data_IF_893476199269
#
_entry.id   IF_893476199269
#
_cell.length_a   1.000
_cell.length_b   1.000
_cell.length_c   1.000
_cell.angle_alpha   90.00
_cell.angle_beta   90.00
_cell.angle_gamma   90.00
#
_symmetry.space_group_name_H-M   'P 1'
#
loop_
_entity.id
_entity.type
_entity.pdbx_description
1 polymer ?
#
# COMPACT_ATOMS: atom_id res chain seq x y z
N UNK A 1 -35.76 -41.66 64.76
CA UNK A 1 -36.13 -41.23 63.24
C UNK A 1 -35.16 -39.99 63.40
N UNK A 2 -34.38 -40.33 62.18
CA UNK A 2 -33.42 -38.84 62.05
C UNK A 2 -33.70 -38.70 60.72
N UNK A 3 -33.93 -37.65 60.33
CA UNK A 3 -34.07 -37.25 58.84
C UNK A 3 -32.36 -36.74 58.67
N UNK A 4 -31.84 -37.28 57.56
CA UNK A 4 -30.25 -37.10 56.90
C UNK A 4 -30.94 -36.00 55.86
N UNK A 5 -30.68 -35.13 55.92
CA UNK A 5 -30.57 -33.69 54.95
C UNK A 5 -29.22 -33.57 53.98
N UNK A 6 -29.96 -34.04 52.84
CA UNK A 6 -28.41 -34.15 51.67
C UNK A 6 -28.51 -32.49 51.36
N UNK A 7 -27.07 -32.12 51.62
CA UNK A 7 -26.66 -30.66 51.41
C UNK A 7 -26.33 -31.28 49.97
N UNK A 8 -26.81 -30.40 48.57
CA UNK A 8 -26.69 -31.01 47.35
C UNK A 8 -25.63 -29.55 47.38
N UNK A 9 -24.50 -29.37 47.15
CA UNK A 9 -23.38 -28.79 46.48
C UNK A 9 -23.58 -28.65 45.18
N UNK A 10 -24.11 -27.91 44.58
CA UNK A 10 -23.92 -27.05 43.01
C UNK A 10 -22.29 -26.39 42.97
N UNK A 11 -21.34 -27.58 42.23
CA UNK A 11 -20.24 -26.97 41.84
C UNK A 11 -20.52 -25.91 40.40
N UNK A 12 -20.18 -25.20 40.50
CA UNK A 12 -20.35 -23.64 39.50
C UNK A 12 -19.44 -24.17 38.55
N UNK A 13 -19.00 -24.83 37.67
CA UNK A 13 -18.10 -24.88 36.44
C UNK A 13 -18.14 -23.31 35.98
N UNK A 14 -17.15 -22.67 36.74
CA UNK A 14 -16.33 -21.48 35.81
C UNK A 14 -15.69 -21.59 34.69
N UNK A 15 -16.27 -22.13 33.69
CA UNK A 15 -15.86 -22.03 32.24
C UNK A 15 -14.78 -20.46 31.76
N UNK A 16 -13.29 -20.81 31.51
CA UNK A 16 -12.48 -20.06 31.09
C UNK A 16 -13.12 -19.21 29.75
N UNK A 17 -13.43 -18.03 30.04
CA UNK A 17 -14.06 -16.99 29.33
C UNK A 17 -12.91 -16.92 28.33
N UNK A 18 -13.39 -17.92 26.78
CA UNK A 18 -11.71 -17.25 25.84
C UNK A 18 -12.28 -15.71 25.80
N UNK A 19 -11.08 -14.79 26.01
CA UNK A 19 -10.90 -13.51 25.53
C UNK A 19 -10.93 -13.62 23.84
N UNK A 20 -11.82 -12.50 23.60
CA UNK A 20 -11.66 -12.33 22.27
C UNK A 20 -9.92 -12.26 21.27
N UNK A 21 -9.57 -13.12 20.54
CA UNK A 21 -7.71 -12.52 20.54
C UNK A 21 -8.40 -10.88 20.24
N UNK A 22 -7.31 -9.94 20.32
CA UNK A 22 -7.07 -8.79 19.69
C UNK A 22 -7.03 -8.55 18.94
N UNK A 23 -7.90 -9.05 17.88
CA UNK A 23 -7.89 -7.97 16.57
C UNK A 23 -6.60 -7.04 15.98
N UNK A 24 -5.18 -7.93 16.20
CA UNK A 24 -4.19 -6.81 15.62
C UNK A 24 -4.48 -6.25 14.00
N UNK A 25 -4.96 -5.31 13.94
CA UNK A 25 -5.45 -5.07 12.84
C UNK A 25 -4.62 -5.05 12.14
N UNK A 26 -4.60 -5.48 10.36
CA UNK A 26 -3.86 -5.73 9.56
C UNK A 26 -4.18 -4.37 8.86
N UNK A 27 -3.58 -3.10 9.13
CA UNK A 27 -3.48 -2.06 7.89
C UNK A 27 -4.45 -2.45 6.62
N UNK A 28 -5.14 -3.54 6.59
CA UNK A 28 -5.66 -3.73 5.02
C UNK A 28 -5.65 -2.74 4.04
N UNK A 29 -5.33 -2.69 3.01
CA UNK A 29 -5.98 -1.97 2.28
C UNK A 29 -6.97 -1.66 1.73
N UNK A 30 -8.22 -0.54 2.25
CA UNK A 30 -9.29 -0.96 1.74
C UNK A 30 -9.40 -0.43 0.55
N UNK A 31 -9.83 -1.30 -0.52
CA UNK A 31 -9.85 -0.69 -1.84
C UNK A 31 -11.45 -0.02 -2.26
N UNK A 32 -12.34 -0.27 -1.49
CA UNK A 32 -13.67 0.23 -1.10
C UNK A 32 -13.57 1.84 -0.70
N UNK A 33 -12.71 2.06 0.85
CA UNK A 33 -12.53 3.25 1.46
C UNK A 33 -11.80 4.31 0.16
N UNK A 34 -10.97 4.18 -0.54
CA UNK A 34 -10.58 4.50 -1.71
C UNK A 34 -11.45 4.90 -2.97
N UNK A 35 -12.30 4.01 -3.14
CA UNK A 35 -13.07 4.41 -3.98
C UNK A 35 -14.46 5.27 -3.62
N UNK A 36 -14.58 5.29 -2.73
CA UNK A 36 -15.55 6.25 -1.68
C UNK A 36 -15.27 7.55 -1.49
N UNK A 37 -13.94 7.93 -1.01
CA UNK A 37 -13.25 8.57 -0.60
C UNK A 37 -13.47 9.91 -2.01
N UNK A 38 -13.70 11.17 -1.83
CA UNK A 38 -14.03 11.68 -3.12
C UNK A 38 -13.31 12.47 -3.57
N UNK A 39 -12.24 13.01 -2.61
CA UNK A 39 -10.77 13.56 -2.97
C UNK A 39 -9.29 12.48 -3.76
N UNK A 40 -9.80 11.23 -3.30
CA UNK A 40 -8.83 10.34 -3.80
C UNK A 40 -9.48 9.87 -5.31
N UNK A 41 -11.11 9.97 -5.60
CA UNK A 41 -11.55 9.74 -6.78
C UNK A 41 -11.07 11.24 -7.67
N UNK A 42 -10.59 12.60 -6.77
CA UNK A 42 -10.76 13.49 -7.53
C UNK A 42 -9.55 13.55 -8.09
N UNK A 43 -8.12 13.32 -7.27
CA UNK A 43 -6.86 12.99 -7.14
C UNK A 43 -6.63 11.68 -8.55
N UNK A 44 -7.23 11.14 -8.45
CA UNK A 44 -7.32 9.97 -9.83
C UNK A 44 -7.86 10.59 -11.37
N UNK A 45 -8.90 11.54 -10.97
CA UNK A 45 -9.31 12.22 -12.24
C UNK A 45 -8.30 13.71 -12.38
N UNK A 46 -7.48 13.78 -11.86
CA UNK A 46 -6.33 14.88 -12.19
C UNK A 46 -4.76 14.47 -12.72
N UNK A 47 -5.07 12.97 -12.39
CA UNK A 47 -3.70 12.51 -13.26
C UNK A 47 -3.98 12.01 -14.37
N UNK A 48 -5.14 11.67 -14.80
CA UNK A 48 -5.57 11.31 -16.00
C UNK A 48 -5.55 12.58 -16.76
N UNK A 49 -6.00 13.47 -16.55
CA UNK A 49 -5.90 15.00 -17.29
C UNK A 49 -4.18 15.37 -17.16
N UNK A 50 -3.25 14.88 -16.66
CA UNK A 50 -1.84 15.08 -16.02
C UNK A 50 -1.65 16.63 -14.92
N UNK A 51 -2.57 16.54 -14.48
CA UNK A 51 -2.81 18.08 -13.62
C UNK A 51 -1.98 17.63 -12.48
N UNK A 52 -0.98 17.35 -12.19
CA UNK A 52 -0.15 16.81 -11.32
C UNK A 52 -0.09 17.22 -9.82
N UNK A 53 -0.50 19.00 -9.90
CA UNK A 53 -0.66 19.79 -8.93
C UNK A 53 -1.93 19.47 -7.88
N UNK A 54 -2.75 19.43 -8.67
CA UNK A 54 -4.48 19.23 -8.66
C UNK A 54 -4.38 17.56 -7.77
N UNK A 55 -3.66 16.95 -8.57
CA UNK A 55 -3.77 15.47 -7.93
C UNK A 55 -2.63 15.07 -6.53
N UNK A 56 -2.08 15.89 -6.19
CA UNK A 56 -1.24 16.42 -5.05
C UNK A 56 -2.37 16.87 -4.00
N UNK A 57 -3.04 17.59 -4.38
CA UNK A 57 -3.67 19.02 -3.33
C UNK A 57 -4.98 17.55 -2.77
N UNK A 58 -5.17 17.43 -3.59
CA UNK A 58 -6.66 16.36 -3.39
C UNK A 58 -5.82 14.86 -3.00
N UNK A 59 -4.85 14.22 -3.22
CA UNK A 59 -4.37 13.09 -2.70
C UNK A 59 -4.24 13.60 -1.12
N UNK A 60 -3.32 14.54 -0.80
CA UNK A 60 -3.22 15.15 0.56
C UNK A 60 -4.23 15.38 1.61
N UNK A 61 -5.38 15.67 1.00
CA UNK A 61 -6.56 15.98 1.40
C UNK A 61 -7.12 14.73 1.72
N UNK A 62 -7.03 13.26 1.06
CA UNK A 62 -7.52 12.05 1.02
C UNK A 62 -6.66 11.96 2.13
N UNK A 63 -5.47 11.79 2.23
CA UNK A 63 -4.34 11.25 3.14
C UNK A 63 -4.95 11.94 5.04
N UNK A 64 -5.64 12.92 4.99
CA UNK A 64 -6.30 13.11 6.16
C UNK A 64 -7.47 11.82 6.65
N UNK A 65 -8.11 11.60 5.93
CA UNK A 65 -8.80 9.91 6.48
C UNK A 65 -8.48 9.13 6.08
N UNK A 66 -8.00 8.53 4.83
CA UNK A 66 -7.09 7.25 4.32
C UNK A 66 -5.72 7.67 4.57
N UNK A 67 -5.38 6.08 5.47
CA UNK A 67 -3.75 5.94 5.29
C UNK A 67 -3.52 4.25 5.19
N UNK A 68 -3.35 4.27 3.64
CA UNK A 68 -3.43 2.79 2.82
C UNK A 68 -2.13 3.09 1.71
N UNK A 69 -1.62 2.21 1.51
CA UNK A 69 -0.57 1.79 0.28
C UNK A 69 -0.64 2.67 -1.06
N UNK A 70 -1.78 2.41 -1.13
CA UNK A 70 -2.50 3.07 -3.13
C UNK A 70 -2.70 4.23 -2.60
N UNK A 71 -3.24 5.28 -1.72
CA UNK A 71 -3.46 6.70 -1.50
C UNK A 71 -1.23 6.94 -1.20
N UNK A 72 -0.62 6.69 -0.50
CA UNK A 72 0.71 6.74 -0.80
C UNK A 72 1.45 6.54 -2.12
N UNK A 73 0.80 5.34 -3.22
CA UNK A 73 1.68 5.41 -4.11
C UNK A 73 1.45 6.34 -5.01
N UNK A 74 0.05 6.69 -5.12
CA UNK A 74 -0.76 7.62 -6.06
C UNK A 74 0.01 9.13 -5.70
N UNK A 75 0.50 8.96 -4.53
CA UNK A 75 1.31 10.76 -4.18
C UNK A 75 2.17 10.65 -4.42
N UNK A 76 3.33 9.17 -4.50
CA UNK A 76 4.56 9.71 -4.82
C UNK A 76 4.41 9.39 -6.15
N UNK A 77 3.67 9.12 -7.00
CA UNK A 77 3.72 9.35 -8.55
C UNK A 77 3.12 10.42 -8.85
N UNK A 78 2.37 11.01 -8.15
CA UNK A 78 2.31 12.14 -9.10
C UNK A 78 3.36 13.25 -8.66
N UNK A 79 4.00 13.38 -7.48
CA UNK A 79 5.24 13.96 -7.27
C UNK A 79 6.05 13.66 -7.86
N UNK A 80 6.60 12.72 -8.37
CA UNK A 80 7.22 12.27 -9.42
C UNK A 80 7.04 13.03 -10.98
N UNK A 81 5.84 12.70 -11.04
CA UNK A 81 5.46 13.34 -12.63
C UNK A 81 5.66 15.33 -12.45
N UNK A 82 5.38 15.54 -10.99
CA UNK A 82 5.32 17.08 -10.79
C UNK A 82 7.02 17.73 -10.67
N UNK A 83 7.84 16.54 -10.91
CA UNK A 83 9.21 16.88 -10.63
C UNK A 83 9.98 16.58 -9.59
N UNK A 84 9.10 16.34 -8.11
CA UNK A 84 9.86 16.07 -7.16
C UNK A 84 9.67 14.95 -6.62
N UNK A 85 11.09 14.29 -6.60
CA UNK A 85 11.50 13.36 -6.64
C UNK A 85 11.88 12.41 -5.12
N UNK A 86 12.07 14.03 -4.35
CA UNK A 86 12.82 13.79 -3.07
C UNK A 86 11.34 13.10 -2.01
N UNK A 87 9.98 13.73 -2.39
CA UNK A 87 8.64 13.79 -2.23
C UNK A 87 8.09 12.07 -2.12
N UNK A 88 8.53 12.24 -3.77
CA UNK A 88 7.73 11.32 -4.47
C UNK A 88 8.51 9.49 -3.72
N UNK A 89 9.95 9.62 -3.41
CA UNK A 89 10.75 8.81 -2.49
C UNK A 89 10.35 8.17 -1.37
N UNK A 90 9.56 9.50 -0.80
CA UNK A 90 9.15 9.10 0.84
C UNK A 90 8.38 8.74 0.82
N UNK A 91 6.91 9.13 -0.25
CA UNK A 91 5.87 8.20 -0.19
C UNK A 91 5.60 6.76 -0.51
N UNK A 92 6.64 6.91 -1.52
CA UNK A 92 6.84 5.12 -1.93
C UNK A 92 7.36 4.71 -0.68
N UNK A 93 7.98 4.74 -0.15
CA UNK A 93 8.68 3.65 1.10
C UNK A 93 7.64 4.13 2.39
N UNK A 94 6.75 4.65 2.46
CA UNK A 94 5.77 5.03 3.43
C UNK A 94 4.69 3.81 2.68
N UNK A 95 4.48 3.29 1.46
CA UNK A 95 3.16 2.65 0.52
C UNK A 95 3.87 1.25 0.73
N UNK A 96 5.43 0.97 0.54
CA UNK A 96 5.76 -0.25 1.13
C UNK A 96 5.88 -0.50 2.54
N UNK A 97 6.04 0.13 3.08
CA UNK A 97 6.12 0.36 4.73
C UNK A 97 4.56 -0.41 5.09
N UNK A 98 3.42 -0.28 4.55
CA UNK A 98 2.11 -0.50 5.22
C UNK A 98 2.16 -2.01 4.19
N UNK A 99 1.99 -2.25 2.52
CA UNK A 99 2.06 -3.23 1.78
C UNK A 99 3.67 -3.51 1.32
N UNK A 100 4.52 -4.34 1.90
CA UNK A 100 5.90 -4.94 0.95
C UNK A 100 5.31 -5.66 -0.26
N UNK A 101 4.18 -5.95 -0.04
CA UNK A 101 4.32 -6.30 -1.55
C UNK A 101 3.26 -5.37 -2.98
N UNK A 102 2.99 -4.33 -2.69
CA UNK A 102 2.33 -3.61 -3.92
C UNK A 102 3.18 -3.37 -5.30
N UNK A 103 2.95 -3.81 -5.88
CA UNK A 103 3.04 -4.03 -7.08
C UNK A 103 3.43 -2.99 -7.69
N UNK A 104 2.50 -1.52 -7.45
CA UNK A 104 2.11 -0.39 -8.55
C UNK A 104 3.18 0.46 -8.01
N UNK A 105 3.84 0.56 -6.53
CA UNK A 105 5.14 0.83 -6.09
C UNK A 105 6.07 0.07 -6.71
N UNK A 106 6.50 -0.91 -6.55
CA UNK A 106 7.12 -1.23 -6.60
C UNK A 106 7.75 -0.67 -8.06
N UNK A 107 6.75 -0.57 -9.05
CA UNK A 107 6.80 -0.38 -10.42
C UNK A 107 7.80 1.10 -10.63
N UNK A 108 6.66 1.92 -10.03
CA UNK A 108 6.62 3.72 -9.76
C UNK A 108 8.06 3.93 -9.22
N UNK A 109 8.48 3.44 -8.26
CA UNK A 109 9.54 3.55 -7.22
C UNK A 109 10.75 3.13 -7.97
N UNK A 110 10.56 1.86 -8.70
CA UNK A 110 11.38 1.42 -10.21
C UNK A 110 11.76 2.30 -11.05
N UNK A 111 10.90 2.80 -11.68
CA UNK A 111 11.21 4.31 -12.38
C UNK A 111 11.19 5.52 -12.25
N UNK A 112 11.22 5.77 -10.39
CA UNK A 112 11.74 6.98 -9.93
C UNK A 112 13.30 6.79 -9.82
N UNK A 113 13.93 5.57 -9.41
CA UNK A 113 15.03 4.98 -9.62
C UNK A 113 15.63 5.42 -11.31
N UNK A 114 15.20 5.03 -11.93
CA UNK A 114 15.63 4.65 -13.62
C UNK A 114 15.94 6.51 -13.80
N UNK A 115 14.62 7.19 -13.28
CA UNK A 115 14.75 8.45 -13.49
C UNK A 115 16.23 9.40 -12.87
N UNK A 116 16.13 9.03 -11.95
CA UNK A 116 17.30 9.70 -10.80
C UNK A 116 18.80 8.22 -11.01
N UNK A 117 18.77 7.88 -12.33
CA UNK A 117 20.38 6.95 -12.57
C UNK A 117 20.67 6.26 -12.03
N UNK A 118 19.72 5.43 -11.28
CA UNK A 118 20.44 4.98 -10.28
C UNK A 118 19.55 3.12 -10.96
N UNK A 119 20.06 2.47 -12.02
CA UNK A 119 19.42 1.55 -12.34
C UNK A 119 19.63 0.31 -11.36
N UNK A 120 20.56 0.10 -10.33
CA UNK A 120 20.79 -0.94 -9.27
C UNK A 120 19.53 -1.23 -8.88
N UNK A 121 19.20 -0.38 -8.23
CA UNK A 121 17.79 -0.02 -7.61
C UNK A 121 16.83 -0.08 -8.30
N UNK A 122 16.57 0.18 -9.78
CA UNK A 122 15.61 -0.17 -10.70
C UNK A 122 15.53 -1.61 -10.46
N UNK A 123 16.44 -2.25 -10.62
CA UNK A 123 16.79 -3.57 -10.94
C UNK A 123 16.41 -4.63 -9.90
N UNK A 124 16.74 -4.23 -8.65
CA UNK A 124 16.20 -4.68 -7.73
C UNK A 124 14.38 -4.72 -7.37
N UNK A 125 13.99 -3.64 -7.79
CA UNK A 125 12.42 -3.43 -7.72
C UNK A 125 11.44 -4.40 -9.02
N UNK A 126 12.30 -4.55 -9.91
CA UNK A 126 12.38 -5.07 -11.19
C UNK A 126 12.23 -7.05 -10.77
N UNK A 127 13.10 -7.51 -10.02
CA UNK A 127 13.17 -8.72 -9.30
C UNK A 127 12.33 -9.05 -8.43
N UNK A 128 12.05 -7.69 -7.51
CA UNK A 128 10.72 -8.15 -6.04
C UNK A 128 9.30 -8.24 -7.16
N UNK A 129 9.14 -7.59 -8.37
CA UNK A 129 8.11 -7.58 -9.23
C UNK A 129 8.03 -9.01 -10.16
N UNK A 130 9.32 -9.86 -10.17
CA UNK A 130 8.87 -11.05 -10.92
C UNK A 130 8.86 -11.99 -9.70
N UNK A 131 9.08 -11.84 -8.31
CA UNK A 131 8.44 -12.52 -7.59
C UNK A 131 6.91 -12.86 -6.97
N UNK A 132 6.48 -11.50 -7.02
CA UNK A 132 5.35 -11.04 -6.51
C UNK A 132 4.61 -11.50 -7.37
N UNK A 133 4.55 -11.09 -8.70
CA UNK A 133 3.59 -11.55 -10.20
C UNK A 133 3.87 -12.35 -11.25
N UNK A 134 5.40 -12.55 -11.11
CA UNK A 134 5.83 -12.98 -12.40
C UNK A 134 6.38 -12.19 -13.65
N UNK A 135 6.99 -12.45 -14.88
CA UNK A 135 7.48 -11.50 -15.68
C UNK A 135 6.30 -11.02 -16.91
N UNK A 136 4.98 -11.84 -16.53
CA UNK A 136 3.80 -11.44 -17.33
C UNK A 136 3.11 -10.33 -16.67
N UNK A 137 3.11 -9.78 -15.64
CA UNK A 137 2.16 -9.12 -15.43
C UNK A 137 2.77 -7.39 -15.87
N UNK A 138 1.83 -6.28 -15.87
CA UNK A 138 1.95 -4.83 -16.66
C UNK A 138 2.98 -4.21 -15.89
N UNK A 139 3.18 -4.55 -14.43
CA UNK A 139 4.17 -3.97 -13.72
C UNK A 139 5.24 -4.18 -13.80
N UNK A 140 5.52 -5.19 -14.07
CA UNK A 140 6.99 -5.79 -14.47
C UNK A 140 7.52 -5.47 -16.03
N UNK A 141 6.58 -5.73 -16.81
CA UNK A 141 7.08 -5.13 -18.03
C UNK A 141 6.79 -3.72 -18.13
N UNK A 142 6.03 -2.62 -17.63
CA UNK A 142 6.56 -1.17 -17.72
C UNK A 142 7.87 -0.95 -17.11
N UNK A 143 8.11 -1.84 -15.52
CA UNK A 143 9.76 -1.38 -15.43
C UNK A 143 11.00 -1.76 -16.00
N UNK A 144 10.96 -3.42 -16.53
CA UNK A 144 11.77 -3.90 -17.80
C UNK A 144 11.54 -2.72 -18.91
N UNK A 145 10.67 -2.05 -19.48
CA UNK A 145 10.89 -1.16 -20.43
C UNK A 145 11.47 0.36 -20.39
N UNK A 146 11.54 0.58 -19.36
CA UNK A 146 11.37 1.89 -18.74
C UNK A 146 13.18 1.60 -18.20
N UNK A 147 13.80 -0.10 -17.61
CA UNK A 147 15.31 0.37 -17.84
C UNK A 147 15.96 -0.06 -18.76
N UNK A 148 15.25 -0.53 -20.05
CA UNK A 148 15.84 -1.12 -21.10
C UNK A 148 16.04 0.12 -22.18
N UNK A 149 15.12 1.22 -21.91
CA UNK A 149 15.38 2.35 -22.66
C UNK A 149 16.52 3.29 -22.25
N UNK A 150 16.72 3.23 -21.06
CA UNK A 150 18.25 4.16 -21.09
C UNK A 150 19.71 3.65 -21.49
N UNK A 151 19.48 2.15 -22.27
CA UNK A 151 20.37 1.53 -22.44
C UNK A 151 20.78 2.32 -24.19
N UNK A 152 19.64 2.81 -24.67
CA UNK A 152 19.50 3.28 -25.94
C UNK A 152 19.60 4.70 -26.24
N UNK A 153 20.23 5.42 -24.86
CA UNK A 153 20.06 7.01 -25.15
C UNK A 153 21.84 7.09 -25.22
N UNK A 154 22.67 6.27 -25.28
CA UNK A 154 24.09 6.32 -25.50
C UNK A 154 24.49 6.25 -27.06
#
# INVERSE_FOLDING_TARGET
MTTFRSLLLVFSLILPGSMPATYAGTLETNPEANRSDPDFVAGKKAIERKDWKTAIEHFKAANKRLENADLHSHLGFAFRKNGDLDSAFTHYKVALGIDPNHRGTHEYLGEAYVKAGNLDKARQHLARLEEICGRDCEEYLDLARAISSTGKAN
#
